data_IF_038685680925
#
_entry.id   IF_038685680925
#
_cell.length_a   1.000
_cell.length_b   1.000
_cell.length_c   1.000
_cell.angle_alpha   90.00
_cell.angle_beta   90.00
_cell.angle_gamma   90.00
#
_symmetry.space_group_name_H-M   'P 1'
#
loop_
_entity.id
_entity.type
_entity.pdbx_description
1 polymer ?
#
# COMPACT_ATOMS: atom_id res chain seq x y z
N UNK A 1 -12.82 -3.27 5.10
CA UNK A 1 -11.43 -2.97 5.26
C UNK A 1 -11.26 -2.14 6.56
N UNK A 2 -9.55 -1.91 6.55
CA UNK A 2 -9.46 -1.37 8.14
C UNK A 2 -7.97 -0.42 7.88
N UNK A 3 -8.45 0.79 7.51
CA UNK A 3 -7.05 2.02 7.44
C UNK A 3 -7.49 2.62 8.38
N UNK A 4 -6.23 3.64 8.93
CA UNK A 4 -6.96 4.32 10.04
C UNK A 4 -5.60 5.46 10.00
N UNK A 5 -4.75 5.72 9.34
CA UNK A 5 -3.53 6.13 9.42
C UNK A 5 -2.39 5.83 10.89
N UNK A 6 -1.50 6.60 10.95
CA UNK A 6 -0.61 6.28 12.18
C UNK A 6 -0.74 6.86 13.29
N UNK A 7 -0.96 6.33 14.40
CA UNK A 7 -1.50 7.12 15.94
C UNK A 7 -0.38 6.86 16.38
N UNK A 8 -0.13 8.42 17.29
CA UNK A 8 1.06 8.21 18.11
C UNK A 8 1.07 7.19 19.90
N UNK A 9 0.26 7.16 20.17
CA UNK A 9 -0.17 6.43 21.33
C UNK A 9 -0.72 5.14 21.17
N UNK A 10 -1.04 4.34 20.11
CA UNK A 10 -1.38 3.18 20.36
C UNK A 10 -0.14 2.06 19.48
N UNK A 11 0.12 1.15 20.49
CA UNK A 11 1.19 0.03 19.61
C UNK A 11 0.39 -1.32 18.82
N UNK A 12 1.51 -2.15 18.38
CA UNK A 12 0.88 -3.37 17.83
C UNK A 12 -0.08 -3.75 18.23
N UNK A 13 -0.10 -4.31 19.53
CA UNK A 13 -1.00 -5.04 20.73
C UNK A 13 -2.38 -4.27 20.30
N UNK A 14 -2.61 -2.95 20.27
CA UNK A 14 -3.79 -2.28 20.08
C UNK A 14 -4.64 -2.61 18.80
N UNK A 15 -3.76 -2.79 17.99
CA UNK A 15 -3.90 -3.05 16.54
C UNK A 15 -4.49 -4.77 16.41
N UNK A 16 -3.79 -5.46 16.97
CA UNK A 16 -4.08 -7.39 17.18
C UNK A 16 -5.23 -7.38 18.15
N UNK A 17 -5.55 -6.49 19.28
CA UNK A 17 -6.82 -7.12 19.89
C UNK A 17 -7.76 -6.18 19.08
N UNK A 18 -7.80 -5.44 18.45
CA UNK A 18 -8.77 -4.93 17.29
C UNK A 18 -9.42 -5.86 16.62
N UNK A 19 -8.24 -6.58 15.78
CA UNK A 19 -8.61 -7.51 14.64
C UNK A 19 -9.08 -9.05 15.40
N UNK A 20 -8.98 -9.44 16.58
CA UNK A 20 -9.16 -10.14 17.42
C UNK A 20 -10.58 -10.24 17.76
N UNK A 21 -11.30 -8.48 18.19
CA UNK A 21 -12.41 -8.73 18.20
C UNK A 21 -13.15 -8.76 17.35
N UNK A 22 -12.95 -8.12 16.32
CA UNK A 22 -13.63 -8.12 15.03
C UNK A 22 -13.76 -9.12 14.53
N UNK A 23 -12.93 -10.34 14.81
CA UNK A 23 -12.95 -11.74 14.90
C UNK A 23 -13.50 -12.36 15.44
N UNK A 24 -13.85 -12.16 16.52
CA UNK A 24 -14.73 -12.67 17.35
C UNK A 24 -15.99 -12.64 17.21
N UNK A 25 -16.47 -10.97 16.84
CA UNK A 25 -17.86 -10.82 16.92
C UNK A 25 -18.69 -11.22 15.31
N UNK A 26 -17.62 -11.37 14.36
CA UNK A 26 -17.89 -11.96 13.19
C UNK A 26 -16.12 -12.89 12.20
N UNK A 27 -17.18 -14.25 12.65
CA UNK A 27 -15.11 -14.93 12.83
C UNK A 27 -15.30 -15.42 11.33
N UNK A 28 -16.24 -15.26 10.38
CA UNK A 28 -16.07 -15.26 8.53
C UNK A 28 -15.61 -14.11 8.01
N UNK A 29 -15.51 -13.22 8.51
CA UNK A 29 -15.34 -11.93 8.11
C UNK A 29 -14.18 -11.66 7.76
N UNK A 30 -13.75 -11.37 6.38
CA UNK A 30 -12.03 -11.45 5.90
C UNK A 30 -11.36 -9.96 6.43
N UNK A 31 -10.73 -10.04 6.92
CA UNK A 31 -9.93 -8.79 7.44
C UNK A 31 -8.80 -8.15 6.54
N UNK A 32 -9.13 -6.95 5.64
CA UNK A 32 -8.05 -6.78 4.89
C UNK A 32 -7.57 -5.48 5.43
N UNK A 33 -6.39 -5.34 6.16
CA UNK A 33 -5.99 -4.14 7.34
C UNK A 33 -5.20 -3.76 7.11
N UNK A 34 -4.62 -2.31 7.14
CA UNK A 34 -3.45 -1.36 7.37
C UNK A 34 -2.65 -1.43 5.90
N UNK A 35 -2.37 -0.42 5.64
CA UNK A 35 -1.40 -0.07 4.59
C UNK A 35 -0.19 -0.47 5.12
N UNK A 36 0.96 -0.78 4.07
CA UNK A 36 2.19 -0.98 3.76
C UNK A 36 3.08 0.09 4.92
N UNK A 37 2.55 1.55 5.20
CA UNK A 37 2.78 3.01 6.22
C UNK A 37 2.53 2.55 7.46
N UNK A 38 1.13 2.42 7.64
CA UNK A 38 0.69 2.24 8.74
C UNK A 38 1.44 0.50 10.00
N UNK A 39 1.58 -0.44 9.21
CA UNK A 39 2.11 -1.42 9.34
C UNK A 39 3.42 -1.15 9.72
N UNK A 40 4.60 -0.86 8.57
CA UNK A 40 6.09 -0.16 8.96
C UNK A 40 6.06 0.53 10.26
N UNK A 41 5.29 1.34 10.33
CA UNK A 41 5.02 2.03 11.69
C UNK A 41 4.64 1.48 12.52
N UNK A 42 3.53 0.83 12.93
CA UNK A 42 3.59 0.14 14.32
C UNK A 42 4.50 -0.62 14.47
N UNK A 43 5.15 -2.05 13.76
CA UNK A 43 6.11 -2.55 13.60
C UNK A 43 7.34 -2.29 13.92
N UNK A 44 7.65 -0.93 13.62
CA UNK A 44 8.58 -0.47 13.82
C UNK A 44 8.45 0.55 15.70
N UNK A 45 7.08 0.49 15.64
CA UNK A 45 7.45 1.43 17.27
C UNK A 45 7.07 0.13 18.32
N UNK A 46 6.85 -0.63 17.58
CA UNK A 46 6.80 -2.42 18.25
C UNK A 46 8.37 -2.99 18.86
N UNK A 47 9.83 -2.61 18.01
CA UNK A 47 10.74 -2.87 17.94
C UNK A 47 11.22 -4.38 17.25
N UNK A 48 10.06 -4.67 16.94
CA UNK A 48 9.70 -5.96 15.84
C UNK A 48 10.44 -5.43 14.36
N UNK A 49 10.94 -7.16 13.85
CA UNK A 49 11.00 -6.89 12.72
C UNK A 49 9.69 -6.78 11.61
N UNK A 50 10.14 -6.58 10.56
CA UNK A 50 8.52 -6.28 9.34
C UNK A 50 7.89 -8.32 9.65
N UNK A 51 8.77 -8.99 9.76
CA UNK A 51 7.91 -10.50 9.49
C UNK A 51 7.50 -10.51 10.59
N UNK A 52 7.87 -10.81 11.94
CA UNK A 52 7.20 -10.61 13.46
C UNK A 52 5.92 -10.03 13.61
N UNK A 53 6.14 -9.45 13.13
CA UNK A 53 4.61 -8.17 13.29
C UNK A 53 3.91 -8.66 12.18
N UNK A 54 4.28 -9.01 11.03
CA UNK A 54 2.87 -9.34 10.10
C UNK A 54 2.60 -10.55 10.65
N UNK A 55 3.52 -11.37 11.62
CA UNK A 55 3.22 -12.83 11.81
C UNK A 55 2.28 -12.98 13.03
N UNK A 56 2.64 -11.14 13.62
CA UNK A 56 1.39 -11.60 15.03
C UNK A 56 0.19 -10.77 14.63
N UNK A 57 0.13 -10.35 13.28
CA UNK A 57 -0.95 -9.74 13.02
C UNK A 57 -1.87 -10.72 12.21
N UNK A 58 -1.13 -11.53 11.28
CA UNK A 58 -1.86 -12.90 10.88
C UNK A 58 -2.66 -13.73 11.58
N UNK A 59 -1.69 -14.07 13.09
CA UNK A 59 -2.32 -14.76 14.26
C UNK A 59 -3.24 -14.11 14.39
N UNK A 60 -3.29 -12.84 14.82
CA UNK A 60 -4.46 -12.47 15.20
C UNK A 60 -5.82 -12.44 14.02
N UNK A 61 -6.07 -12.53 13.19
CA UNK A 61 -7.11 -12.73 11.92
C UNK A 61 -6.96 -11.92 10.69
N UNK A 62 -5.73 -11.13 10.53
CA UNK A 62 -5.72 -10.26 9.46
C UNK A 62 -5.30 -11.17 8.25
N UNK A 63 -6.29 -11.00 7.13
CA UNK A 63 -6.36 -12.05 5.93
C UNK A 63 -5.42 -11.13 4.70
N UNK A 64 -5.63 -9.90 4.95
CA UNK A 64 -5.00 -9.53 3.79
C UNK A 64 -4.33 -8.12 3.72
N UNK A 65 -3.96 -7.60 3.09
CA UNK A 65 -3.18 -6.21 3.36
C UNK A 65 -3.91 -5.21 1.70
N UNK A 66 -4.26 -4.43 2.01
CA UNK A 66 -4.45 -2.79 0.71
C UNK A 66 -2.98 -2.22 0.16
N UNK A 67 -3.46 -1.99 -0.85
CA UNK A 67 -2.17 -1.32 -1.83
C UNK A 67 -2.11 0.22 -1.19
N UNK A 68 -2.43 0.53 -0.48
CA UNK A 68 -2.50 2.27 -0.28
C UNK A 68 -1.10 2.50 0.35
N UNK A 69 -0.61 4.04 -0.12
CA UNK A 69 1.10 4.19 0.14
C UNK A 69 1.89 3.96 -1.29
N UNK A 70 1.98 3.16 -2.15
CA UNK A 70 2.35 2.87 -3.18
C UNK A 70 2.71 4.35 -3.55
N UNK A 71 1.66 5.55 -4.20
CA UNK A 71 2.14 6.45 -4.75
C UNK A 71 2.37 5.85 -6.54
N UNK A 72 3.91 6.60 -6.33
CA UNK A 72 4.84 6.27 -7.58
C UNK A 72 6.18 5.72 -6.94
N UNK A 73 6.88 5.15 -7.36
CA UNK A 73 8.40 4.69 -7.01
C UNK A 73 9.43 5.12 -7.79
N UNK A 74 9.63 6.35 -7.41
CA UNK A 74 10.47 7.52 -7.42
C UNK A 74 10.73 8.04 -6.36
N UNK A 75 11.56 8.35 -5.71
CA UNK A 75 11.56 8.97 -4.46
C UNK A 75 12.37 10.21 -4.62
N UNK A 76 12.45 11.29 -5.40
CA UNK A 76 12.22 12.25 -5.32
C UNK A 76 11.05 13.09 -5.95
N UNK A 77 10.35 12.31 -6.51
CA UNK A 77 8.60 12.70 -6.67
C UNK A 77 7.77 12.30 -5.25
N UNK A 78 8.00 11.10 -4.60
CA UNK A 78 7.47 10.24 -3.42
C UNK A 78 8.27 11.90 -1.87
N UNK A 79 9.03 12.70 -2.25
CA UNK A 79 9.42 13.46 -1.05
C UNK A 79 8.38 14.58 -1.46
N UNK A 80 8.08 15.13 -2.71
CA UNK A 80 7.59 16.60 -3.09
C UNK A 80 6.03 16.12 -2.73
N UNK A 81 5.32 14.91 -2.81
CA UNK A 81 4.40 14.61 -3.08
C UNK A 81 3.71 14.00 -1.90
N UNK A 82 4.30 13.16 -0.67
CA UNK A 82 4.10 12.64 0.21
C UNK A 82 5.19 11.90 1.14
N UNK A 83 5.80 13.23 1.20
CA UNK A 83 7.15 12.60 1.77
C UNK A 83 6.77 12.22 3.80
N UNK A 84 5.87 12.06 3.96
CA UNK A 84 5.39 11.30 5.19
C UNK A 84 5.05 9.66 5.08
N UNK A 85 5.13 8.96 3.72
CA UNK A 85 4.95 7.73 3.37
C UNK A 85 6.14 6.58 3.61
N UNK A 86 7.10 7.15 3.57
CA UNK A 86 8.42 6.44 3.60
C UNK A 86 8.71 6.33 2.73
N UNK A 87 9.91 4.98 1.87
CA UNK A 87 10.48 5.13 0.78
C UNK A 87 9.73 3.93 -0.10
N UNK A 88 10.45 3.86 -0.88
CA UNK A 88 9.74 2.81 -1.85
C UNK A 88 10.38 1.60 -1.44
N UNK A 89 11.33 1.41 -1.47
CA UNK A 89 11.92 0.09 -0.72
C UNK A 89 11.09 -0.22 0.65
N UNK A 90 10.81 0.79 1.59
CA UNK A 90 9.90 0.09 2.81
C UNK A 90 8.31 -0.49 2.15
N UNK A 91 7.78 -0.10 1.11
CA UNK A 91 6.71 -0.20 0.78
C UNK A 91 6.70 -2.09 0.12
N UNK A 92 7.79 -2.04 -0.76
CA UNK A 92 7.80 -3.18 -1.40
C UNK A 92 8.52 -4.11 -0.31
N UNK A 93 9.17 -4.01 0.63
CA UNK A 93 9.76 -4.86 1.60
C UNK A 93 8.72 -5.60 2.67
N UNK A 94 7.69 -4.87 3.00
CA UNK A 94 6.63 -4.85 3.69
C UNK A 94 5.63 -5.59 3.05
N UNK A 95 5.58 -5.59 1.39
CA UNK A 95 4.74 -6.65 0.56
C UNK A 95 5.65 -8.31 0.84
N UNK A 96 6.87 -7.75 0.25
CA UNK A 96 7.37 -9.22 0.09
C UNK A 96 7.25 -9.83 1.45
N UNK A 97 7.99 -9.53 2.98
CA UNK A 97 7.64 -9.73 3.58
C UNK A 97 6.26 -10.68 3.76
N UNK A 98 4.75 -9.72 3.66
CA UNK A 98 3.41 -10.55 3.66
C UNK A 98 3.44 -11.68 2.37
N UNK A 99 4.03 -11.62 1.48
CA UNK A 99 4.19 -12.76 0.28
C UNK A 99 4.13 -14.36 0.99
N UNK A 100 5.98 -13.99 1.36
CA UNK A 100 6.24 -15.09 1.88
C UNK A 100 5.91 -15.36 3.28
N UNK A 101 4.70 -15.08 4.49
CA UNK A 101 3.90 -15.01 4.87
C UNK A 101 2.58 -16.18 4.90
N UNK A 102 2.50 -15.77 3.04
CA UNK A 102 0.99 -15.97 2.59
C UNK A 102 -0.25 -15.07 3.01
N UNK A 103 0.00 -13.85 2.97
CA UNK A 103 -0.57 -12.94 3.11
C UNK A 103 -0.66 -12.06 2.02
N UNK A 104 -2.05 -12.28 1.29
CA UNK A 104 -2.42 -11.87 0.05
C UNK A 104 -2.13 -10.18 0.10
N UNK A 105 -1.99 -9.86 -0.86
CA UNK A 105 -1.81 -7.87 -1.07
C UNK A 105 -2.76 -7.73 -2.50
N UNK A 106 -2.72 -6.08 -2.33
CA UNK A 106 -2.79 -4.98 -3.65
C UNK A 106 -1.52 -4.43 -3.70
N UNK A 107 -1.31 -4.22 -5.05
CA UNK A 107 -0.78 -3.24 -5.73
C UNK A 107 -1.82 -2.09 -6.41
N UNK A 108 -1.24 -1.02 -5.90
CA UNK A 108 -1.98 0.58 -6.39
C UNK A 108 -0.42 1.29 -6.73
N UNK A 109 -0.93 2.44 -7.73
CA UNK A 109 -0.35 3.54 -8.49
C UNK A 109 -1.14 4.89 -8.38
N UNK A 110 -0.66 6.33 -7.99
CA UNK A 110 -1.36 7.10 -8.24
C UNK A 110 -0.21 8.01 -9.25
N UNK A 111 -1.24 8.01 -10.18
CA UNK A 111 -0.70 8.56 -11.49
C UNK A 111 -1.25 9.86 -12.41
N UNK A 112 -0.98 11.11 -13.12
CA UNK A 112 -1.40 12.15 -13.69
C UNK A 112 -1.39 13.47 -12.61
N UNK A 113 -0.58 12.87 -11.40
CA UNK A 113 0.17 14.53 -10.96
C UNK A 113 1.41 15.22 -11.58
N UNK A 114 2.98 14.90 -10.93
CA UNK A 114 3.84 15.28 -11.35
C UNK A 114 4.89 14.43 -11.76
N UNK A 115 4.41 13.32 -11.99
CA UNK A 115 5.17 11.88 -12.79
C UNK A 115 5.17 12.40 -14.16
N UNK A 116 6.35 11.15 -14.64
CA UNK A 116 6.48 11.01 -15.84
C UNK A 116 6.06 10.14 -16.57
N UNK A 117 5.69 9.66 -17.81
CA UNK A 117 5.76 8.22 -18.12
C UNK A 117 6.45 6.87 -17.78
N UNK A 118 8.40 7.61 -17.84
CA UNK A 118 8.92 7.30 -17.51
C UNK A 118 8.92 6.37 -16.16
N UNK A 119 8.36 7.10 -15.01
CA UNK A 119 8.23 6.91 -13.68
C UNK A 119 7.06 6.21 -13.31
N UNK A 120 6.03 5.95 -14.59
CA UNK A 120 4.80 5.08 -14.38
C UNK A 120 5.74 3.39 -14.68
N UNK A 121 6.33 3.64 -16.07
CA UNK A 121 6.57 2.32 -16.39
C UNK A 121 7.77 1.59 -15.03
N UNK A 122 8.79 2.28 -14.98
CA UNK A 122 9.37 2.15 -13.36
C UNK A 122 9.07 1.83 -12.27
N UNK A 123 7.79 2.00 -11.87
CA UNK A 123 6.63 1.74 -10.78
C UNK A 123 6.19 0.32 -11.09
N UNK A 124 5.40 0.19 -12.38
CA UNK A 124 5.04 -1.26 -13.03
C UNK A 124 5.84 -2.20 -12.97
N UNK A 125 7.03 -1.76 -13.48
CA UNK A 125 8.36 -2.71 -13.57
C UNK A 125 8.79 -3.61 -12.29
N UNK A 126 8.82 -2.27 -11.31
CA UNK A 126 9.20 -2.90 -9.81
C UNK A 126 7.80 -4.04 -9.06
N UNK A 127 6.39 -3.68 -9.35
CA UNK A 127 5.65 -4.38 -8.91
C UNK A 127 5.77 -5.65 -9.64
N UNK A 128 6.28 -5.58 -11.02
CA UNK A 128 5.90 -7.03 -11.98
C UNK A 128 7.05 -7.65 -11.22
N UNK A 129 8.14 -7.51 -10.87
CA UNK A 129 9.55 -7.86 -10.42
C UNK A 129 9.00 -8.82 -9.03
N UNK A 130 8.41 -7.87 -8.11
CA UNK A 130 7.73 -8.66 -6.71
C UNK A 130 6.77 -9.63 -7.10
N UNK A 131 6.13 -9.38 -7.88
CA UNK A 131 4.75 -10.46 -8.30
C UNK A 131 5.26 -11.50 -8.82
N UNK A 132 6.28 -11.69 -9.57
CA UNK A 132 7.41 -12.61 -10.73
C UNK A 132 7.83 -13.35 -8.97
N UNK A 133 8.53 -12.69 -8.54
CA UNK A 133 9.43 -13.56 -7.18
C UNK A 133 8.56 -14.29 -6.31
N UNK A 134 7.09 -13.50 -6.05
CA UNK A 134 6.58 -14.16 -4.59
C UNK A 134 5.35 -14.36 -5.08
N UNK A 135 4.36 -14.31 -6.60
CA UNK A 135 3.19 -14.36 -6.47
C UNK A 135 1.92 -13.49 -5.81
N UNK A 136 2.06 -12.91 -5.23
CA UNK A 136 1.54 -12.62 -3.54
C UNK A 136 0.03 -11.05 -4.06
N UNK A 137 0.71 -10.72 -5.16
CA UNK A 137 -0.47 -9.23 -5.21
C UNK A 137 -1.34 -10.34 -6.34
N UNK A 138 -2.92 -9.94 -5.29
CA UNK A 138 -4.06 -10.19 -5.88
C UNK A 138 -4.95 -9.32 -7.35
N UNK A 139 -4.63 -8.09 -6.62
CA UNK A 139 -5.07 -7.24 -7.79
C UNK A 139 -4.41 -5.89 -7.51
N UNK A 140 -3.94 -5.18 -9.05
CA UNK A 140 -3.65 -4.01 -9.34
C UNK A 140 -4.34 -2.50 -9.40
N UNK A 141 -4.71 -1.71 -8.76
CA UNK A 141 -5.16 -0.84 -8.90
C UNK A 141 -4.69 0.74 -8.86
N UNK A 142 -5.26 1.22 -10.47
CA UNK A 142 -4.53 2.11 -10.88
C UNK A 142 -5.48 3.92 -10.24
N UNK A 143 -4.83 4.41 -9.52
CA UNK A 143 -5.52 5.60 -9.07
C UNK A 143 -5.48 7.04 -9.43
N UNK A 144 -6.22 7.73 -10.19
CA UNK A 144 -5.92 8.83 -11.27
C UNK A 144 -6.25 9.71 -9.86
N UNK A 145 -5.38 10.73 -10.36
CA UNK A 145 -4.22 12.44 -9.39
C UNK A 145 -6.44 12.76 -9.48
N UNK A 146 -6.69 13.41 -8.88
CA UNK A 146 -7.75 13.98 -8.61
C UNK A 146 -7.24 16.08 -8.21
N UNK A 147 -7.34 17.00 -8.87
CA UNK A 147 -6.71 18.26 -8.10
C UNK A 147 -7.53 19.00 -6.92
N UNK A 148 -9.27 18.58 -7.07
CA UNK A 148 -9.82 19.19 -5.96
C UNK A 148 -9.68 19.01 -4.53
N UNK A 149 -9.44 19.87 -3.88
CA UNK A 149 -9.35 19.69 -2.02
C UNK A 149 -7.95 19.47 -1.64
N UNK A 150 -6.97 19.28 -2.77
CA UNK A 150 -5.76 19.13 -1.98
C UNK A 150 -4.60 20.54 -2.54
N UNK A 151 -2.94 20.23 -1.74
CA UNK A 151 -2.43 21.31 -2.18
C UNK A 151 -2.07 21.42 -3.10
N UNK A 152 -2.00 20.70 -4.10
CA UNK A 152 -1.42 20.24 -5.26
C UNK A 152 -2.28 20.48 -6.50
N UNK A 153 -3.33 21.82 -5.90
CA UNK A 153 -4.84 22.13 -6.71
C UNK A 153 -4.59 22.45 -8.69
N UNK A 154 -3.16 23.23 -8.05
CA UNK A 154 -3.12 23.62 -9.53
C UNK A 154 -2.73 22.64 -10.64
N UNK A 155 -2.04 21.68 -10.19
CA UNK A 155 -1.87 20.84 -11.35
C UNK A 155 -3.29 20.49 -11.81
N UNK A 156 -3.11 20.25 -13.14
CA UNK A 156 -4.61 19.73 -14.29
C UNK A 156 -4.72 18.38 -14.06
N UNK A 157 -5.84 17.86 -14.00
CA UNK A 157 -6.40 15.84 -14.14
C UNK A 157 -5.84 15.74 -15.48
N UNK A 158 -5.89 14.77 -15.82
CA UNK A 158 -5.08 13.61 -17.31
C UNK A 158 -6.09 13.47 -17.94
N UNK A 159 -6.15 13.83 -19.18
CA UNK A 159 -7.43 13.77 -19.85
C UNK A 159 -8.04 12.45 -20.11
N UNK A 160 -9.26 11.91 -20.50
CA UNK A 160 -10.43 10.76 -20.17
C UNK A 160 -9.55 10.32 -21.63
N UNK A 161 -8.79 10.17 -22.32
CA UNK A 161 -7.96 9.51 -23.50
C UNK A 161 -6.78 8.41 -22.72
N UNK A 162 -6.13 9.80 -21.88
CA UNK A 162 -4.90 9.63 -21.48
C UNK A 162 -5.04 8.83 -19.94
N UNK A 163 -6.39 8.52 -19.47
CA UNK A 163 -6.48 7.78 -18.02
C UNK A 163 -6.76 6.29 -19.13
N UNK A 164 -8.12 6.49 -19.79
CA UNK A 164 -8.05 5.10 -20.68
C UNK A 164 -6.83 4.13 -21.21
N UNK A 165 -5.61 5.05 -22.00
CA UNK A 165 -4.34 4.50 -22.50
C UNK A 165 -3.88 3.95 -20.84
N UNK A 166 -3.82 4.08 -20.10
CA UNK A 166 -3.05 3.80 -18.58
C UNK A 166 -4.03 2.80 -17.94
N UNK A 167 -5.28 2.61 -18.19
CA UNK A 167 -6.31 1.64 -18.12
C UNK A 167 -6.06 0.76 -18.48
N UNK A 168 -6.02 0.09 -20.09
CA UNK A 168 -6.06 -0.35 -21.04
C UNK A 168 -4.28 -0.77 -20.91
N UNK A 169 -3.35 -0.02 -20.95
CA UNK A 169 -1.72 -0.17 -21.06
C UNK A 169 -1.34 -1.65 -19.77
N UNK A 170 -2.23 -1.82 -18.85
CA UNK A 170 -1.54 -2.37 -17.55
C UNK A 170 -2.31 -4.22 -18.32
N UNK A 171 -3.52 -3.72 -18.94
CA UNK A 171 -3.63 -5.62 -19.65
C UNK A 171 -2.86 -6.37 -20.28
N UNK A 172 -1.78 -5.62 -21.02
CA UNK A 172 -1.27 -6.35 -22.08
C UNK A 172 0.17 -6.94 -21.68
#
# INVERSE_FOLDING_TARGET
HIVGGVHPDHGLDYYTDMIRRVKAILPGAAVKAFTAIELSYMIRKAGLTTEEGLRQLKQAGMDAIPGGGAEIFDERIRQRICPEKGSTAEWLGVHEAAHRLGIPTNATILYGHVEELRHRINHLRRLRELQDLTGGFNAFIPLKYRNFGNPMSEIGEVSVIEDLRMQIGRAS
#
